data_IF_928209968406
#
_entry.id   IF_928209968406
#
_cell.length_a   1.000
_cell.length_b   1.000
_cell.length_c   1.000
_cell.angle_alpha   90.00
_cell.angle_beta   90.00
_cell.angle_gamma   90.00
#
_symmetry.space_group_name_H-M   'P 1'
#
loop_
_entity.id
_entity.type
_entity.pdbx_description
1 polymer ?
#
# COMPACT_ATOMS: atom_id res chain seq x y z
N UNK A 1 20.70 -23.49 19.80
CA UNK A 1 19.73 -23.54 18.42
C UNK A 1 21.46 -23.95 17.97
N UNK A 2 21.25 -24.07 16.33
CA UNK A 2 22.20 -24.10 15.36
C UNK A 2 22.43 -23.01 15.22
N UNK A 3 24.05 -22.86 14.78
CA UNK A 3 24.79 -21.79 14.60
C UNK A 3 25.76 -21.82 13.53
N UNK A 4 25.56 -20.56 12.59
CA UNK A 4 26.49 -20.47 11.37
C UNK A 4 27.75 -19.08 11.56
N UNK A 5 28.37 -19.37 10.63
CA UNK A 5 29.55 -18.20 11.40
C UNK A 5 29.39 -17.28 9.41
N UNK A 6 29.13 -15.99 9.87
CA UNK A 6 29.64 -15.57 8.19
C UNK A 6 30.17 -14.40 8.24
N UNK A 7 31.16 -14.09 8.22
CA UNK A 7 32.29 -12.76 8.05
C UNK A 7 32.77 -12.81 9.35
N UNK A 8 32.87 -14.32 10.10
CA UNK A 8 33.36 -14.56 11.89
C UNK A 8 32.60 -14.04 12.39
N UNK A 9 31.38 -13.12 12.40
CA UNK A 9 30.20 -13.58 12.94
C UNK A 9 29.29 -14.49 13.45
N UNK A 10 29.03 -14.63 14.56
CA UNK A 10 28.08 -16.15 14.89
C UNK A 10 26.73 -15.89 14.70
N UNK A 11 26.02 -16.68 13.99
CA UNK A 11 24.65 -16.31 13.58
C UNK A 11 23.91 -17.50 14.11
N UNK A 12 22.48 -17.09 15.09
CA UNK A 12 21.59 -18.41 15.01
C UNK A 12 20.73 -18.91 14.35
N UNK A 13 20.11 -20.24 13.75
CA UNK A 13 19.48 -20.02 12.26
C UNK A 13 18.12 -21.19 12.68
N UNK A 14 17.12 -21.23 11.94
CA UNK A 14 15.95 -22.08 12.16
C UNK A 14 16.26 -23.11 10.95
N UNK A 15 15.98 -24.53 10.89
CA UNK A 15 16.28 -25.20 10.26
C UNK A 15 15.30 -24.89 9.19
N UNK A 16 15.98 -24.76 7.81
CA UNK A 16 15.76 -24.99 6.58
C UNK A 16 15.59 -23.05 6.12
N UNK A 17 16.17 -22.18 6.78
CA UNK A 17 16.80 -21.17 6.70
C UNK A 17 17.98 -21.10 5.38
N UNK A 18 17.88 -20.27 4.69
CA UNK A 18 18.96 -19.94 3.27
C UNK A 18 20.01 -19.20 3.99
N UNK A 19 21.38 -19.40 3.67
CA UNK A 19 22.40 -18.41 4.18
C UNK A 19 21.94 -16.85 4.07
N UNK A 20 21.46 -16.63 2.99
CA UNK A 20 21.12 -15.49 2.70
C UNK A 20 19.90 -15.07 3.29
N UNK A 21 19.28 -15.77 3.76
CA UNK A 21 17.95 -15.34 4.80
C UNK A 21 18.41 -15.06 6.58
N UNK A 22 19.26 -15.45 6.59
CA UNK A 22 20.20 -15.86 7.75
C UNK A 22 21.09 -14.55 8.09
N UNK A 23 21.51 -14.27 6.92
CA UNK A 23 22.35 -12.59 7.23
C UNK A 23 21.55 -11.76 7.17
N UNK A 24 20.29 -11.64 6.25
CA UNK A 24 19.25 -10.89 6.39
C UNK A 24 18.49 -10.11 7.63
N UNK A 25 18.06 -11.50 8.31
CA UNK A 25 17.68 -10.96 9.69
C UNK A 25 18.54 -10.62 10.43
N UNK A 26 19.81 -10.88 10.02
CA UNK A 26 21.12 -10.59 11.21
C UNK A 26 21.63 -9.08 10.72
N UNK A 27 21.02 -8.25 9.91
CA UNK A 27 21.83 -7.41 9.06
C UNK A 27 22.60 -7.25 8.35
N UNK A 28 23.03 -8.41 8.23
CA UNK A 28 24.54 -8.47 6.88
C UNK A 28 24.04 -8.64 5.81
N UNK A 29 24.31 -7.67 4.89
CA UNK A 29 24.00 -7.48 3.63
C UNK A 29 24.89 -8.25 2.90
N UNK A 30 24.15 -9.17 1.93
CA UNK A 30 25.09 -9.95 0.70
C UNK A 30 24.08 -9.38 0.10
N UNK A 31 24.59 -9.18 -1.07
CA UNK A 31 24.21 -8.69 -2.32
C UNK A 31 23.31 -9.97 -3.10
N UNK A 32 22.48 -9.49 -3.74
CA UNK A 32 21.18 -10.35 -4.68
C UNK A 32 20.35 -9.51 -5.55
N UNK A 33 19.86 -10.11 -6.63
CA UNK A 33 18.86 -9.62 -7.35
C UNK A 33 17.88 -10.24 -7.81
N UNK A 34 17.80 -11.56 -7.87
CA UNK A 34 17.05 -12.50 -8.40
C UNK A 34 16.16 -12.85 -7.39
N UNK A 35 16.50 -12.88 -5.95
CA UNK A 35 15.64 -13.71 -4.94
C UNK A 35 14.89 -12.68 -4.02
N UNK A 36 13.34 -12.70 -3.96
CA UNK A 36 12.57 -12.35 -3.19
C UNK A 36 11.99 -13.12 -2.26
N UNK A 37 11.42 -12.81 -0.97
CA UNK A 37 11.23 -13.71 -0.05
C UNK A 37 10.01 -14.38 -0.08
N UNK A 38 8.94 -13.72 -1.43
CA UNK A 38 7.65 -13.70 -1.87
C UNK A 38 7.68 -14.50 -2.85
N UNK A 39 9.19 -14.97 -3.36
CA UNK A 39 8.80 -15.63 -4.86
C UNK A 39 10.11 -16.70 -4.94
N UNK A 40 9.83 -18.10 -5.80
CA UNK A 40 10.50 -18.55 -5.59
C UNK A 40 11.77 -18.27 -6.03
N UNK A 41 12.95 -19.17 -5.48
CA UNK A 41 14.24 -19.15 -5.49
C UNK A 41 14.91 -20.00 -6.93
N UNK A 42 15.30 -18.75 -7.77
CA UNK A 42 16.16 -19.31 -8.90
C UNK A 42 17.50 -19.18 -9.20
N UNK A 43 18.30 -18.53 -8.36
CA UNK A 43 19.48 -18.59 -8.29
C UNK A 43 20.41 -18.44 -9.12
N UNK A 44 19.31 -17.79 -10.20
CA UNK A 44 20.33 -16.75 -11.60
C UNK A 44 21.73 -16.18 -11.66
N UNK A 45 20.86 -15.01 -10.72
CA UNK A 45 21.82 -13.89 -10.81
C UNK A 45 23.14 -13.80 -10.44
N UNK A 46 23.90 -15.00 -9.72
CA UNK A 46 25.09 -15.20 -9.36
C UNK A 46 25.77 -14.29 -8.45
N UNK A 47 25.47 -12.71 -8.35
CA UNK A 47 26.51 -11.96 -7.15
C UNK A 47 26.04 -12.49 -5.46
N UNK A 48 25.12 -13.09 -4.98
CA UNK A 48 25.35 -13.30 -3.96
C UNK A 48 26.26 -14.98 -3.98
N UNK A 49 27.07 -15.72 -4.77
CA UNK A 49 27.94 -16.36 -4.42
C UNK A 49 28.96 -16.06 -3.27
N UNK A 50 29.29 -16.97 -2.37
CA UNK A 50 30.07 -16.65 -1.45
C UNK A 50 31.10 -18.09 -1.04
N UNK A 51 32.04 -18.08 -0.91
CA UNK A 51 32.67 -19.19 -0.20
C UNK A 51 32.12 -19.57 1.08
N UNK A 52 31.54 -20.98 0.50
CA UNK A 52 30.89 -21.53 1.62
C UNK A 52 31.94 -23.14 2.54
N UNK A 53 32.05 -22.91 3.59
CA UNK A 53 33.22 -23.80 4.63
C UNK A 53 32.24 -24.46 4.97
N UNK A 54 32.19 -25.90 4.46
CA UNK A 54 30.93 -27.03 5.70
C UNK A 54 31.62 -27.89 6.64
N UNK A 55 31.21 -27.98 8.12
CA UNK A 55 31.87 -28.94 9.10
C UNK A 55 32.32 -30.14 8.40
N UNK A 56 33.60 -30.84 8.30
CA UNK A 56 33.51 -31.93 8.23
C UNK A 56 32.78 -33.21 8.82
N UNK A 57 32.69 -34.53 8.36
CA UNK A 57 31.72 -35.27 9.33
C UNK A 57 32.52 -35.62 9.91
N UNK A 58 33.67 -35.76 10.02
CA UNK A 58 34.35 -36.87 10.74
C UNK A 58 35.40 -36.29 12.50
N UNK A 59 35.82 -34.83 11.93
CA UNK A 59 36.31 -33.77 12.78
C UNK A 59 35.28 -32.61 13.13
N UNK A 60 34.53 -32.77 12.47
CA UNK A 60 33.61 -31.30 13.06
C UNK A 60 34.45 -29.90 12.31
N UNK A 61 35.13 -29.94 11.97
CA UNK A 61 36.20 -28.62 11.55
C UNK A 61 35.58 -28.18 10.28
N UNK A 62 35.48 -26.70 10.02
CA UNK A 62 35.38 -25.97 8.48
C UNK A 62 35.98 -26.61 7.31
N UNK A 63 35.52 -27.24 6.52
CA UNK A 63 36.60 -27.46 5.60
C UNK A 63 36.53 -26.50 4.17
N UNK A 64 37.48 -25.66 3.57
CA UNK A 64 36.99 -25.09 2.53
C UNK A 64 36.95 -25.42 0.98
N UNK A 65 35.45 -25.05 0.89
CA UNK A 65 35.27 -25.39 -0.59
C UNK A 65 35.45 -25.29 -2.13
N UNK A 66 35.59 -25.34 -2.70
CA UNK A 66 36.72 -25.62 -3.55
C UNK A 66 35.88 -24.42 -4.68
N UNK A 67 34.49 -24.38 -4.70
CA UNK A 67 33.71 -23.23 -5.47
C UNK A 67 32.83 -22.47 -4.70
N UNK A 68 32.81 -21.61 -5.20
CA UNK A 68 32.00 -20.69 -4.31
C UNK A 68 29.77 -20.92 -4.44
N UNK A 69 29.12 -20.77 -3.57
CA UNK A 69 27.95 -21.52 -3.48
C UNK A 69 26.84 -19.94 -3.21
N UNK A 70 25.81 -20.46 -4.20
CA UNK A 70 24.90 -19.84 -4.42
C UNK A 70 23.78 -19.27 -2.65
N UNK A 71 24.27 -18.04 -1.42
CA UNK A 71 23.93 -18.29 -0.58
C UNK A 71 22.08 -17.71 -0.71
N UNK A 72 21.22 -17.66 -1.26
CA UNK A 72 20.01 -17.60 -1.73
C UNK A 72 19.24 -19.09 -1.69
N UNK A 73 20.37 -20.14 -2.07
CA UNK A 73 19.71 -21.43 -1.87
C UNK A 73 20.59 -22.45 -1.40
N UNK A 74 21.84 -21.81 -1.15
CA UNK A 74 22.47 -22.80 0.28
C UNK A 74 21.32 -22.95 1.66
N UNK A 75 21.24 -24.11 1.83
CA UNK A 75 20.93 -24.06 3.49
C UNK A 75 21.85 -23.97 4.29
N UNK A 76 21.80 -23.02 5.69
CA UNK A 76 22.46 -23.08 6.81
C UNK A 76 22.57 -24.02 7.15
N UNK A 77 23.81 -24.66 7.47
CA UNK A 77 24.22 -25.97 8.79
C UNK A 77 25.08 -25.93 10.07
N UNK A 78 24.60 -26.07 10.89
CA UNK A 78 25.61 -25.76 12.05
C UNK A 78 26.71 -26.07 12.14
N UNK A 79 27.59 -25.38 12.79
CA UNK A 79 29.24 -24.90 12.23
C UNK A 79 29.68 -24.58 11.03
N UNK A 80 28.34 -24.30 9.74
CA UNK A 80 29.07 -23.99 8.76
C UNK A 80 29.98 -22.34 8.47
N UNK A 81 30.60 -22.08 8.16
CA UNK A 81 31.69 -20.63 7.82
C UNK A 81 31.53 -20.37 6.23
N UNK A 82 30.58 -18.65 6.85
CA UNK A 82 30.53 -18.29 5.21
C UNK A 82 31.48 -17.17 5.07
N UNK A 83 32.22 -16.62 4.07
CA UNK A 83 33.53 -15.81 3.43
C UNK A 83 32.28 -15.30 2.10
N UNK A 84 31.51 -14.15 2.27
CA UNK A 84 30.99 -13.28 1.26
C UNK A 84 32.13 -11.78 0.83
N UNK A 85 32.84 -12.05 2.00
CA UNK A 85 34.01 -11.03 1.64
C UNK A 85 35.53 -11.64 1.37
N UNK A 86 35.41 -12.48 1.22
CA UNK A 86 36.94 -13.50 0.66
C UNK A 86 37.13 -13.03 -1.08
N UNK A 87 38.73 -12.98 -0.98
CA UNK A 87 38.87 -12.62 -2.53
C UNK A 87 38.28 -13.22 -3.96
N UNK A 88 37.67 -14.36 -3.47
CA UNK A 88 36.89 -15.20 -4.44
C UNK A 88 35.92 -14.62 -4.70
N UNK A 89 34.85 -14.08 -3.29
CA UNK A 89 33.65 -13.59 -3.46
C UNK A 89 33.90 -12.25 -4.17
N UNK A 90 34.38 -11.63 -3.72
CA UNK A 90 34.50 -10.10 -3.71
C UNK A 90 34.79 -9.77 -5.54
N UNK A 91 35.85 -11.19 -6.17
CA UNK A 91 36.22 -11.35 -7.54
C UNK A 91 35.19 -11.27 -8.56
N UNK A 92 34.44 -12.34 -7.65
CA UNK A 92 32.97 -12.62 -8.39
C UNK A 92 31.75 -11.49 -8.37
N UNK A 93 31.63 -10.86 -7.28
CA UNK A 93 30.45 -9.54 -7.43
C UNK A 93 31.01 -8.75 -8.27
N UNK A 94 33.17 -8.43 -8.65
CA UNK A 94 33.09 -7.13 -9.52
C UNK A 94 33.01 -7.96 -10.75
N UNK A 95 32.92 -9.16 -10.99
CA UNK A 95 32.74 -9.49 -12.56
C UNK A 95 31.08 -9.62 -13.02
N UNK A 96 30.37 -10.11 -11.49
CA UNK A 96 28.71 -10.32 -12.25
C UNK A 96 28.36 -8.56 -12.27
N UNK A 97 28.93 -7.31 -11.55
CA UNK A 97 28.37 -6.49 -12.00
C UNK A 97 29.05 -5.72 -13.18
N UNK A 98 29.80 -6.01 -13.70
CA UNK A 98 30.77 -5.92 -14.91
C UNK A 98 30.01 -6.17 -15.71
N UNK A 99 29.25 -7.44 -15.96
CA UNK A 99 28.21 -7.96 -16.66
C UNK A 99 27.02 -7.61 -16.91
N UNK A 100 26.49 -6.97 -15.84
CA UNK A 100 25.02 -6.50 -15.65
C UNK A 100 25.34 -4.66 -16.44
N UNK A 101 26.56 -4.30 -16.12
CA UNK A 101 26.44 -2.81 -16.06
C UNK A 101 27.16 -2.93 -18.37
N UNK A 102 27.17 -3.78 -18.91
CA UNK A 102 27.98 -3.65 -20.05
C UNK A 102 27.11 -3.20 -20.84
N UNK A 103 25.33 -3.62 -21.04
CA UNK A 103 25.16 -2.63 -21.97
C UNK A 103 23.52 -2.18 -21.15
N UNK A 104 23.85 -1.99 -19.77
CA UNK A 104 23.10 -0.89 -19.06
C UNK A 104 22.88 0.49 -19.44
N UNK A 105 22.38 1.30 -19.71
CA UNK A 105 22.18 2.56 -20.19
C UNK A 105 22.44 3.16 -18.77
N UNK A 106 23.46 4.63 -19.07
CA UNK A 106 23.46 5.58 -17.86
C UNK A 106 22.65 6.83 -18.09
N UNK A 107 21.54 5.92 -17.81
CA UNK A 107 20.45 6.63 -17.81
C UNK A 107 19.91 7.25 -16.68
N UNK A 108 20.65 7.36 -15.00
CA UNK A 108 20.59 7.26 -13.67
C UNK A 108 19.60 8.50 -13.60
N UNK A 109 20.22 9.68 -14.41
CA UNK A 109 19.66 11.26 -14.35
C UNK A 109 18.45 11.39 -14.68
N UNK A 110 17.96 10.21 -15.50
CA UNK A 110 15.98 10.58 -16.20
C UNK A 110 16.00 8.99 -15.52
N UNK A 111 16.05 8.20 -14.90
CA UNK A 111 15.34 7.29 -14.40
C UNK A 111 14.95 7.16 -12.96
N UNK A 112 13.90 7.02 -12.67
CA UNK A 112 13.02 7.12 -11.52
C UNK A 112 13.53 5.76 -10.33
N UNK A 113 14.15 5.03 -10.87
CA UNK A 113 14.15 4.03 -9.84
C UNK A 113 15.37 4.91 -9.30
N UNK A 114 16.13 5.71 -9.91
CA UNK A 114 17.64 6.27 -8.90
C UNK A 114 17.00 6.57 -7.45
N UNK A 115 18.48 6.15 -6.77
CA UNK A 115 18.48 7.03 -5.04
C UNK A 115 17.24 5.69 -4.32
N UNK A 116 16.60 4.61 -5.14
CA UNK A 116 16.07 3.43 -4.81
C UNK A 116 16.73 2.11 -5.52
N UNK A 117 17.63 1.70 -6.42
CA UNK A 117 17.79 1.00 -7.27
C UNK A 117 19.24 0.11 -7.04
N UNK A 118 19.19 -1.09 -6.67
CA UNK A 118 19.60 -1.71 -6.54
C UNK A 118 20.95 -2.02 -6.86
N UNK A 119 21.01 -1.79 -8.26
CA UNK A 119 22.12 -1.96 -9.23
C UNK A 119 23.24 -0.53 -9.03
N UNK A 120 22.31 0.66 -9.08
CA UNK A 120 22.93 1.74 -8.45
C UNK A 120 23.68 1.51 -6.93
N UNK A 121 23.66 0.89 -5.99
CA UNK A 121 23.92 0.82 -4.99
C UNK A 121 24.87 0.03 -5.46
N UNK A 122 24.63 -1.24 -5.87
CA UNK A 122 25.61 -2.31 -5.89
C UNK A 122 26.61 -1.76 -6.93
N UNK A 123 26.72 -1.49 -7.75
CA UNK A 123 27.75 -0.61 -8.43
C UNK A 123 28.57 0.02 -7.80
N UNK A 124 28.51 1.16 -6.70
CA UNK A 124 29.05 1.66 -5.73
C UNK A 124 29.60 0.42 -5.02
N UNK A 125 29.82 -0.25 -4.27
CA UNK A 125 29.74 -1.26 -2.95
C UNK A 125 30.67 -2.31 -3.70
N UNK A 126 30.46 -2.93 -4.88
CA UNK A 126 30.95 -4.19 -5.40
C UNK A 126 31.20 -3.92 -6.57
N UNK A 127 31.02 -2.80 -7.20
CA UNK A 127 31.82 -2.62 -8.98
C UNK A 127 32.83 -2.11 -8.83
N UNK A 128 33.09 -1.67 -10.02
CA UNK A 128 34.76 -1.44 -10.52
C UNK A 128 34.38 0.27 -11.08
N UNK A 129 35.18 1.10 -10.59
CA UNK A 129 35.68 2.53 -10.88
C UNK A 129 35.00 2.60 -11.71
N UNK A 130 35.61 2.08 -13.17
CA UNK A 130 35.72 2.04 -14.29
C UNK A 130 35.60 1.36 -15.09
N UNK A 131 35.10 1.10 -16.07
CA UNK A 131 34.44 0.00 -17.25
C UNK A 131 35.48 -0.11 -18.33
N UNK A 132 35.74 -1.19 -18.45
CA UNK A 132 37.00 -1.76 -19.77
C UNK A 132 35.74 -1.99 -20.84
N UNK A 133 34.63 -2.24 -20.58
CA UNK A 133 33.93 -2.01 -22.05
C UNK A 133 34.47 -0.50 -22.50
N UNK A 134 34.39 -0.63 -24.00
CA UNK A 134 34.73 0.60 -25.09
C UNK A 134 33.67 0.20 -26.83
N UNK A 135 32.72 -0.74 -26.30
CA UNK A 135 32.09 -0.63 -27.47
C UNK A 135 30.38 -0.15 -27.14
N UNK A 136 29.60 0.46 -28.06
CA UNK A 136 28.68 0.88 -27.69
C UNK A 136 27.71 -0.02 -27.50
N UNK A 137 27.16 0.42 -26.17
CA UNK A 137 25.90 -0.13 -25.73
C UNK A 137 24.86 -1.11 -26.45
N UNK A 138 23.83 -1.66 -26.36
CA UNK A 138 23.09 -2.50 -26.91
C UNK A 138 21.59 -1.31 -26.58
N UNK A 139 21.04 -0.57 -26.99
CA UNK A 139 19.64 -0.38 -27.13
C UNK A 139 18.52 -1.27 -27.35
N UNK A 140 17.84 -0.92 -26.65
CA UNK A 140 15.88 -1.66 -26.88
C UNK A 140 14.93 -0.92 -26.76
N UNK A 141 13.93 -0.63 -27.27
CA UNK A 141 13.03 -0.19 -27.27
C UNK A 141 12.30 -0.16 -25.94
N UNK A 142 11.54 1.16 -25.42
CA UNK A 142 10.59 1.25 -24.66
C UNK A 142 9.18 0.07 -25.29
N UNK A 143 8.93 -0.26 -24.06
CA UNK A 143 7.54 -0.84 -24.45
C UNK A 143 6.26 -0.66 -23.68
N UNK A 144 5.35 -0.17 -23.66
CA UNK A 144 4.16 -0.05 -23.02
C UNK A 144 3.56 -1.52 -22.83
N UNK A 145 3.63 -2.05 -21.52
CA UNK A 145 3.30 -3.51 -21.53
C UNK A 145 1.66 -3.43 -20.65
N UNK A 146 1.34 -2.39 -19.99
CA UNK A 146 -0.25 -2.53 -19.43
C UNK A 146 -0.78 -0.95 -19.17
N UNK A 147 -1.76 -0.68 -18.59
CA UNK A 147 -2.44 0.39 -18.01
C UNK A 147 -1.44 1.27 -17.23
N UNK A 148 -0.73 0.46 -15.90
CA UNK A 148 -0.17 1.17 -15.08
C UNK A 148 1.97 1.01 -15.55
N UNK A 149 2.16 -0.05 -16.37
CA UNK A 149 3.60 -0.09 -16.10
C UNK A 149 3.97 0.01 -17.53
N UNK A 150 5.23 0.81 -17.78
CA UNK A 150 5.99 0.95 -18.81
C UNK A 150 7.29 0.12 -18.56
N UNK A 151 8.00 -0.64 -19.92
CA UNK A 151 8.82 -1.77 -19.61
C UNK A 151 10.04 -0.58 -20.18
N UNK A 152 11.46 -0.59 -19.69
CA UNK A 152 12.47 -0.03 -20.35
C UNK A 152 13.59 -1.60 -20.73
N UNK A 153 13.39 -1.82 -21.70
CA UNK A 153 14.25 -2.92 -21.80
C UNK A 153 15.55 -3.02 -21.38
N UNK A 154 16.31 -2.02 -21.98
CA UNK A 154 17.37 -1.85 -21.98
C UNK A 154 18.05 -1.69 -20.43
N UNK A 155 16.98 -1.48 -19.72
CA UNK A 155 17.99 -1.42 -18.32
C UNK A 155 17.56 -2.83 -17.70
N UNK A 156 17.14 -3.75 -18.25
CA UNK A 156 16.97 -4.97 -17.38
C UNK A 156 17.62 -5.44 -17.20
N UNK A 157 17.92 -6.15 -16.06
CA UNK A 157 18.90 -7.38 -15.60
C UNK A 157 18.50 -8.48 -15.84
N UNK A 158 17.30 -9.19 -16.17
CA UNK A 158 17.14 -10.52 -16.42
C UNK A 158 16.87 -11.37 -15.40
N UNK A 159 16.88 -10.55 -14.40
CA UNK A 159 16.18 -11.69 -12.49
C UNK A 159 15.25 -12.22 -12.51
N UNK A 160 14.36 -11.98 -13.96
CA UNK A 160 13.34 -12.59 -13.70
C UNK A 160 11.95 -12.92 -12.14
N UNK A 161 12.13 -11.80 -11.48
CA UNK A 161 11.68 -11.19 -9.85
C UNK A 161 9.94 -11.35 -10.97
N UNK A 162 9.57 -9.94 -12.16
CA UNK A 162 8.13 -10.24 -12.49
C UNK A 162 7.90 -11.13 -13.05
N UNK A 163 8.37 -11.90 -13.99
CA UNK A 163 7.90 -12.97 -14.28
C UNK A 163 7.37 -13.70 -13.57
N UNK A 164 8.37 -14.29 -12.47
CA UNK A 164 7.79 -15.00 -11.46
C UNK A 164 6.29 -15.08 -10.43
N UNK A 165 6.49 -13.12 -10.60
CA UNK A 165 5.89 -12.91 -9.66
C UNK A 165 3.86 -12.96 -10.58
N UNK A 166 4.45 -12.76 -11.77
CA UNK A 166 2.99 -12.93 -12.43
C UNK A 166 2.56 -14.23 -12.88
N UNK A 167 3.33 -15.09 -12.66
CA UNK A 167 3.21 -17.15 -12.55
C UNK A 167 2.97 -17.20 -10.78
N UNK A 168 3.23 -16.91 -10.31
CA UNK A 168 2.99 -17.62 -8.93
C UNK A 168 2.30 -17.21 -8.17
N UNK A 169 2.56 -15.68 -8.18
CA UNK A 169 1.36 -14.86 -7.07
C UNK A 169 0.26 -14.31 -7.79
N UNK A 170 -0.15 -13.77 -9.26
CA UNK A 170 -1.19 -13.70 -9.67
C UNK A 170 -1.83 -14.80 -10.17
N UNK A 171 -0.46 -15.42 -10.99
CA UNK A 171 -1.13 -17.01 -11.98
C UNK A 171 -1.62 -16.49 -13.26
N UNK A 172 -1.47 -15.19 -13.56
CA UNK A 172 -1.82 -14.59 -15.12
C UNK A 172 -1.15 -15.32 -15.66
N UNK A 173 0.38 -14.78 -15.85
CA UNK A 173 1.38 -15.24 -16.53
C UNK A 173 1.78 -14.27 -17.72
N UNK A 174 1.84 -12.86 -17.38
CA UNK A 174 1.20 -11.91 -18.75
C UNK A 174 2.97 -11.89 -19.07
N UNK A 175 3.89 -11.77 -18.21
CA UNK A 175 5.05 -11.53 -18.55
C UNK A 175 6.23 -12.78 -18.55
N UNK A 176 6.39 -12.67 -20.12
CA UNK A 176 7.76 -13.93 -20.14
C UNK A 176 9.43 -13.51 -20.55
N UNK A 177 9.89 -14.37 -20.63
CA UNK A 177 11.30 -13.96 -21.13
C UNK A 177 11.41 -14.26 -22.93
N UNK A 178 10.92 -13.66 -23.42
CA UNK A 178 11.18 -13.97 -25.19
C UNK A 178 12.62 -13.69 -25.49
N UNK A 179 12.90 -14.30 -26.58
CA UNK A 179 14.23 -15.07 -26.98
C UNK A 179 15.10 -15.69 -26.55
N UNK A 180 16.45 -15.80 -26.89
CA UNK A 180 17.32 -16.68 -25.82
C UNK A 180 19.04 -16.02 -26.28
N UNK A 181 19.59 -16.40 -25.26
CA UNK A 181 21.00 -16.03 -25.55
C UNK A 181 20.67 -14.52 -25.14
N UNK A 182 22.02 -13.68 -25.85
CA UNK A 182 21.91 -12.27 -26.13
C UNK A 182 21.38 -11.51 -26.30
N UNK A 183 19.97 -12.08 -27.11
CA UNK A 183 18.62 -11.60 -27.23
C UNK A 183 17.51 -11.35 -26.50
N UNK A 184 17.95 -12.71 -25.30
CA UNK A 184 16.69 -12.21 -24.35
C UNK A 184 16.36 -11.00 -23.57
N UNK A 185 15.06 -11.12 -23.51
CA UNK A 185 14.21 -9.99 -22.90
C UNK A 185 12.70 -9.79 -22.37
N UNK A 186 12.32 -9.18 -20.90
CA UNK A 186 11.30 -9.48 -20.91
C UNK A 186 10.25 -8.50 -22.00
N UNK A 187 9.25 -9.72 -22.36
CA UNK A 187 7.97 -8.78 -22.73
C UNK A 187 6.24 -9.34 -21.82
N UNK A 188 5.75 -8.82 -22.52
CA UNK A 188 4.16 -9.33 -22.51
C UNK A 188 4.31 -10.44 -23.33
N UNK A 189 3.41 -11.20 -23.21
CA UNK A 189 2.39 -12.86 -23.98
C UNK A 189 1.77 -11.84 -24.89
N UNK A 190 2.34 -12.49 -26.22
CA UNK A 190 1.24 -11.55 -27.28
C UNK A 190 0.08 -11.91 -26.96
N UNK A 191 -0.69 -10.76 -27.07
CA UNK A 191 -2.41 -10.86 -26.51
C UNK A 191 -2.37 -10.39 -25.63
N UNK A 192 -1.66 -10.40 -24.32
CA UNK A 192 -1.76 -10.43 -22.98
C UNK A 192 -1.49 -8.76 -22.53
N UNK A 193 -2.44 -8.09 -22.33
CA UNK A 193 -1.63 -7.00 -21.54
C UNK A 193 -1.65 -7.39 -19.96
N UNK A 194 -0.36 -6.16 -19.41
CA UNK A 194 -0.03 -6.22 -18.23
C UNK A 194 -1.04 -5.64 -17.20
N UNK A 195 -2.02 -5.99 -16.71
CA UNK A 195 -3.80 -5.43 -16.42
C UNK A 195 -4.61 -6.43 -15.40
N UNK A 196 -4.10 -7.21 -15.04
CA UNK A 196 -4.21 -7.78 -13.42
C UNK A 196 -4.31 -6.65 -12.38
N UNK A 197 -5.25 -7.21 -11.33
CA UNK A 197 -5.10 -6.18 -10.30
C UNK A 197 -4.20 -6.41 -9.15
N UNK A 198 -3.04 -6.68 -9.66
CA UNK A 198 -2.19 -6.38 -8.75
C UNK A 198 -0.92 -6.19 -9.66
N UNK A 199 -1.30 -5.64 -11.12
CA UNK A 199 0.30 -4.76 -11.95
C UNK A 199 1.22 -4.46 -11.56
N UNK A 200 1.15 -3.31 -10.40
CA UNK A 200 1.50 -2.02 -10.07
C UNK A 200 3.21 -2.78 -9.22
N UNK A 201 2.81 -4.24 -8.67
CA UNK A 201 3.73 -4.84 -7.90
C UNK A 201 5.06 -5.10 -8.78
N UNK A 202 4.62 -5.37 -9.98
CA UNK A 202 5.72 -5.85 -10.65
C UNK A 202 7.10 -5.01 -10.89
N UNK A 203 6.52 -3.09 -10.76
CA UNK A 203 7.33 -1.85 -10.02
C UNK A 203 8.64 -2.13 -9.21
N UNK A 204 7.52 -3.18 -7.74
CA UNK A 204 8.06 -3.11 -6.69
C UNK A 204 8.97 -3.87 -6.84
N UNK A 205 8.69 -5.14 -6.75
CA UNK A 205 9.54 -6.58 -7.36
C UNK A 205 10.91 -6.30 -7.90
N UNK A 206 10.83 -5.34 -9.01
CA UNK A 206 11.69 -4.45 -9.94
C UNK A 206 13.24 -4.07 -9.17
N UNK A 207 14.32 -4.69 -9.09
CA UNK A 207 15.27 -4.15 -8.68
C UNK A 207 15.77 -3.15 -8.81
N UNK A 208 15.88 -2.89 -10.63
CA UNK A 208 16.45 -1.51 -11.13
C UNK A 208 15.09 -0.46 -11.91
N UNK A 209 15.31 0.24 -12.56
CA UNK A 209 14.46 1.22 -13.36
C UNK A 209 14.22 0.34 -14.36
N UNK A 210 13.83 -1.05 -14.90
CA UNK A 210 12.98 -1.71 -16.24
C UNK A 210 11.68 -1.51 -16.17
N UNK A 211 10.95 -2.00 -15.17
CA UNK A 211 9.73 -1.89 -14.71
C UNK A 211 9.28 -0.14 -14.31
N UNK A 212 8.38 0.84 -14.81
CA UNK A 212 8.64 1.72 -14.36
C UNK A 212 6.80 2.06 -14.24
N UNK A 213 6.35 2.78 -13.00
CA UNK A 213 4.94 3.06 -12.67
C UNK A 213 4.81 4.53 -13.78
N UNK A 214 3.59 4.07 -14.50
CA UNK A 214 3.22 5.19 -15.53
C UNK A 214 2.60 6.67 -14.78
N UNK A 215 2.10 6.46 -13.56
CA UNK A 215 1.71 7.80 -12.81
C UNK A 215 2.51 7.90 -11.97
N UNK A 216 3.84 7.80 -11.65
CA UNK A 216 4.85 8.11 -10.51
C UNK A 216 5.68 8.67 -11.72
N UNK A 217 6.14 8.19 -13.04
CA UNK A 217 6.71 8.50 -14.19
C UNK A 217 7.37 10.17 -14.36
N UNK A 218 8.35 10.47 -14.25
CA UNK A 218 9.07 12.23 -13.67
C UNK A 218 8.38 12.83 -12.70
N UNK A 219 7.33 12.45 -11.77
CA UNK A 219 6.74 13.26 -11.23
C UNK A 219 7.24 13.96 -9.98
N UNK A 220 8.35 12.92 -9.42
CA UNK A 220 9.61 13.44 -8.17
C UNK A 220 10.16 12.30 -8.02
N UNK A 221 11.67 13.28 -7.52
CA UNK A 221 13.15 12.34 -7.37
C UNK A 221 12.67 11.70 -5.88
N UNK A 222 13.10 10.75 -5.78
CA UNK A 222 12.80 9.42 -4.63
C UNK A 222 13.34 9.95 -3.19
N UNK A 223 14.94 10.36 -3.10
CA UNK A 223 15.48 11.63 -1.80
C UNK A 223 14.46 12.80 -1.51
N UNK A 224 14.14 13.13 -2.24
CA UNK A 224 12.98 14.70 -1.56
C UNK A 224 11.28 13.79 -1.22
N UNK A 225 11.18 12.62 -1.55
CA UNK A 225 10.08 11.91 -0.53
C UNK A 225 9.90 11.73 0.43
N UNK A 226 9.19 12.07 1.46
CA UNK A 226 9.18 11.20 2.84
C UNK A 226 8.18 10.09 3.04
N UNK A 227 8.57 8.86 4.02
CA UNK A 227 7.87 7.52 3.69
C UNK A 227 7.09 7.73 5.52
N UNK A 228 5.68 7.58 5.32
CA UNK A 228 5.12 7.41 6.22
C UNK A 228 4.34 6.30 6.14
N UNK A 229 4.26 5.26 6.95
CA UNK A 229 3.33 4.22 7.71
C UNK A 229 2.09 4.05 7.76
N UNK A 230 1.05 3.71 6.93
CA UNK A 230 0.09 4.10 6.96
C UNK A 230 -0.53 2.41 6.73
N UNK A 231 -1.90 2.63 7.02
CA UNK A 231 -3.03 0.72 6.54
C UNK A 231 -3.89 1.43 5.14
N UNK A 232 -4.32 0.54 4.35
CA UNK A 232 -5.18 0.73 3.34
C UNK A 232 -6.70 1.49 4.01
N UNK A 233 -6.83 2.54 3.51
CA UNK A 233 -7.98 3.28 3.84
C UNK A 233 -9.35 3.16 2.78
N UNK A 234 -9.13 2.33 1.80
CA UNK A 234 -9.99 2.17 0.83
C UNK A 234 -10.90 0.77 0.95
N UNK A 235 -10.27 -0.10 1.24
CA UNK A 235 -10.69 -1.27 1.09
C UNK A 235 -10.63 -2.07 2.31
N UNK A 236 -11.45 -3.11 2.83
CA UNK A 236 -11.41 -4.00 3.50
C UNK A 236 -10.32 -5.08 4.06
N UNK A 237 -9.50 -4.55 3.64
CA UNK A 237 -8.11 -5.30 3.17
C UNK A 237 -7.18 -5.39 4.76
N UNK A 238 -6.91 -3.96 4.65
CA UNK A 238 -6.02 -3.03 5.82
C UNK A 238 -4.93 -3.51 5.34
N UNK A 239 -4.44 -3.46 4.21
CA UNK A 239 -2.69 -3.53 3.79
C UNK A 239 -1.92 -2.71 4.50
N UNK A 240 -0.99 -3.45 4.57
CA UNK A 240 0.19 -1.85 5.29
C UNK A 240 0.93 -1.54 4.14
N UNK A 241 0.77 -0.08 3.85
CA UNK A 241 1.38 0.94 2.84
C UNK A 241 2.40 2.03 3.53
N UNK A 242 3.20 2.22 2.60
CA UNK A 242 4.23 3.48 2.63
C UNK A 242 3.32 4.25 2.05
N UNK A 243 3.08 5.58 2.47
CA UNK A 243 2.48 6.91 1.69
C UNK A 243 4.40 7.51 1.73
N UNK A 244 4.04 7.88 0.05
CA UNK A 244 5.54 8.64 -0.01
C UNK A 244 4.37 9.85 -0.58
N UNK A 245 5.72 11.39 0.14
CA UNK A 245 4.83 12.09 -0.10
C UNK A 245 6.16 13.76 0.12
N UNK A 246 5.59 14.63 -0.39
CA UNK A 246 6.57 15.96 -0.33
C UNK A 246 5.73 17.23 -0.49
N UNK A 247 6.15 18.00 0.68
CA UNK A 247 5.84 19.32 0.84
C UNK A 247 3.88 19.00 0.84
N UNK A 248 3.19 18.21 1.26
CA UNK A 248 1.82 17.92 1.50
C UNK A 248 1.06 17.26 0.78
N UNK A 249 1.95 16.72 -0.72
CA UNK A 249 1.76 16.65 -2.00
C UNK A 249 1.89 14.68 -1.78
N UNK A 250 0.88 14.13 -1.94
CA UNK A 250 1.29 12.19 -1.85
C UNK A 250 1.70 12.38 -3.16
N UNK A 251 2.39 11.46 -3.78
CA UNK A 251 2.88 11.19 -5.05
C UNK A 251 2.42 9.89 -5.33
N UNK A 252 3.08 9.11 -4.29
CA UNK A 252 2.66 7.85 -4.36
C UNK A 252 2.20 6.67 -3.24
N UNK A 253 1.47 5.16 -3.21
CA UNK A 253 1.33 4.89 -2.36
C UNK A 253 2.22 2.96 -2.89
N UNK A 254 3.21 2.84 -1.98
CA UNK A 254 3.86 1.36 -2.24
C UNK A 254 3.49 0.26 -1.00
N UNK A 255 3.50 -1.42 -1.23
CA UNK A 255 3.28 -2.19 -0.13
C UNK A 255 4.56 -1.88 1.07
N UNK A 256 3.87 -2.11 2.18
CA UNK A 256 5.07 -2.42 3.27
C UNK A 256 4.80 -3.75 3.81
N UNK A 257 5.49 -4.14 4.16
CA UNK A 257 5.59 -5.83 4.62
C UNK A 257 4.94 -6.23 5.46
N UNK A 258 4.20 -6.74 5.88
CA UNK A 258 3.56 -7.41 7.02
C UNK A 258 2.77 -9.14 6.41
N UNK A 259 3.60 -9.76 6.95
CA UNK A 259 3.08 -11.63 6.85
C UNK A 259 1.84 -11.87 7.19
N UNK A 260 1.32 -11.32 8.14
CA UNK A 260 -0.30 -11.82 8.55
C UNK A 260 -1.12 -11.09 7.71
N UNK A 261 -1.07 -9.91 6.96
CA UNK A 261 -2.37 -9.09 6.56
C UNK A 261 -1.79 -9.19 4.68
N UNK A 262 -1.02 -8.61 4.05
CA UNK A 262 -0.64 -8.76 2.75
C UNK A 262 0.91 -9.26 2.60
N UNK A 263 1.14 -9.58 3.23
CA UNK A 263 2.81 -10.10 3.19
C UNK A 263 3.94 -8.36 2.08
N UNK A 264 3.58 -8.68 1.02
CA UNK A 264 4.27 -8.29 0.42
C UNK A 264 3.75 -7.44 -0.52
N UNK A 265 2.65 -7.46 -0.93
CA UNK A 265 1.72 -6.89 -1.90
C UNK A 265 0.70 -6.08 -1.75
N UNK A 266 0.20 -5.23 -2.76
CA UNK A 266 -1.30 -4.56 -2.54
C UNK A 266 -1.65 -4.09 -3.92
N UNK A 267 -3.10 -4.57 -3.82
CA UNK A 267 -4.03 -4.10 -5.19
C UNK A 267 -3.66 -2.75 -5.63
N UNK A 268 -4.02 -2.66 -7.63
CA UNK A 268 -3.73 -1.27 -8.16
C UNK A 268 -5.19 0.09 -7.72
N UNK A 269 -6.18 -0.89 -7.02
CA UNK A 269 -7.19 0.03 -6.44
C UNK A 269 -6.23 0.80 -5.63
N UNK A 270 -5.73 0.24 -3.92
CA UNK A 270 -4.52 0.78 -2.94
C UNK A 270 -4.01 1.02 -3.84
N UNK A 271 -3.08 1.11 -4.55
CA UNK A 271 -1.94 2.04 -5.20
C UNK A 271 -2.29 3.07 -5.80
N UNK A 272 -3.26 3.16 -6.42
CA UNK A 272 -3.80 4.43 -7.18
C UNK A 272 -5.34 4.92 -6.55
N UNK A 273 -5.92 4.79 -6.01
CA UNK A 273 -7.06 5.17 -5.31
C UNK A 273 -7.28 6.24 -4.62
N UNK A 274 -5.77 6.66 -4.25
CA UNK A 274 -5.42 7.57 -2.87
C UNK A 274 -6.11 9.26 -3.95
N UNK A 275 -5.82 9.53 -5.04
CA UNK A 275 -6.07 10.08 -5.83
C UNK A 275 -7.11 11.58 -5.34
N UNK A 276 -8.06 11.05 -5.12
CA UNK A 276 -8.88 12.00 -4.52
C UNK A 276 -8.74 13.25 -3.67
N UNK A 277 -7.60 12.75 -2.76
CA UNK A 277 -7.52 13.53 -1.70
C UNK A 277 -6.36 15.23 -2.70
N UNK A 278 -6.56 14.83 -3.46
CA UNK A 278 -5.87 16.28 -4.31
C UNK A 278 -6.81 17.09 -5.39
N UNK A 279 -8.12 16.78 -4.97
CA UNK A 279 -9.45 16.96 -6.07
C UNK A 279 -9.57 18.37 -5.98
N UNK A 280 -9.42 19.21 -6.99
CA UNK A 280 -9.51 20.71 -6.68
C UNK A 280 -11.42 21.53 -5.80
N UNK A 281 -12.18 20.21 -6.27
CA UNK A 281 -13.26 20.43 -5.48
C UNK A 281 -13.49 20.15 -3.99
N UNK A 282 -12.58 19.55 -3.46
CA UNK A 282 -12.36 18.85 -2.09
C UNK A 282 -12.60 20.02 -0.89
N UNK A 283 -13.94 19.34 -0.39
CA UNK A 283 -14.43 20.79 1.01
C UNK A 283 -13.09 20.87 1.77
N UNK A 284 -12.92 22.53 2.01
CA UNK A 284 -11.78 23.24 2.65
C UNK A 284 -12.13 23.74 3.91
N UNK A 285 -13.40 24.56 3.78
CA UNK A 285 -14.06 25.34 4.99
C UNK A 285 -15.69 24.86 5.37
N UNK A 286 -15.88 24.84 6.96
CA UNK A 286 -17.18 24.34 7.01
C UNK A 286 -18.19 25.82 6.16
N UNK A 287 -19.22 25.19 5.38
CA UNK A 287 -20.16 26.10 4.91
C UNK A 287 -21.56 25.74 5.62
N UNK A 288 -22.38 26.95 5.95
CA UNK A 288 -23.94 27.21 6.07
C UNK A 288 -24.47 27.42 5.04
N UNK A 289 -25.94 26.70 5.28
CA UNK A 289 -27.13 26.86 4.04
C UNK A 289 -27.39 28.51 3.67
N UNK A 290 -27.59 28.89 2.53
CA UNK A 290 -28.01 30.16 2.51
C UNK A 290 -27.26 31.64 2.96
N UNK A 291 -25.70 31.15 3.60
CA UNK A 291 -24.79 32.05 4.00
C UNK A 291 -23.77 32.15 2.78
N UNK A 292 -22.75 33.02 2.62
CA UNK A 292 -21.76 33.20 1.43
C UNK A 292 -20.93 32.45 2.74
N UNK A 293 -20.02 31.57 0.91
CA UNK A 293 -18.72 30.81 1.40
C UNK A 293 -17.43 31.86 2.61
N UNK A 294 -17.12 31.08 3.22
CA UNK A 294 -16.57 31.95 4.23
C UNK A 294 -15.14 31.63 3.05
N UNK A 295 -14.17 32.95 3.45
CA UNK A 295 -12.60 33.15 3.34
C UNK A 295 -11.78 32.33 3.92
N UNK A 296 -10.72 31.68 3.34
CA UNK A 296 -9.26 30.94 4.20
C UNK A 296 -9.19 31.13 5.05
N UNK A 297 -8.58 32.48 5.35
CA UNK A 297 -8.33 33.32 6.51
C UNK A 297 -8.96 33.61 7.32
N UNK A 298 -10.45 33.42 7.05
CA UNK A 298 -11.27 33.31 8.30
C UNK A 298 -11.86 31.87 8.99
N UNK A 299 -10.82 30.72 8.60
CA UNK A 299 -11.37 29.09 8.85
C UNK A 299 -11.78 29.06 10.36
N UNK A 300 -11.27 29.88 11.32
CA UNK A 300 -12.04 29.52 12.70
C UNK A 300 -13.28 29.89 12.84
N UNK A 301 -13.69 31.00 11.95
CA UNK A 301 -15.03 31.78 12.50
C UNK A 301 -15.64 30.78 11.46
N UNK A 302 -15.11 30.29 10.36
CA UNK A 302 -16.37 29.05 9.92
C UNK A 302 -16.32 28.15 10.70
N UNK A 303 -15.64 27.51 10.99
CA UNK A 303 -15.65 26.17 12.27
C UNK A 303 -16.70 26.70 13.21
N UNK A 304 -16.20 27.51 14.32
CA UNK A 304 -17.02 27.86 15.26
C UNK A 304 -18.72 28.16 14.93
N UNK A 305 -18.87 28.75 13.41
CA UNK A 305 -20.41 29.04 13.18
C UNK A 305 -20.81 27.97 12.89
N UNK A 306 -20.01 27.01 12.36
CA UNK A 306 -20.80 25.40 11.68
C UNK A 306 -21.12 24.48 13.06
N UNK A 307 -19.67 24.70 14.23
CA UNK A 307 -20.08 23.50 15.20
C UNK A 307 -21.42 24.39 15.75
N UNK A 308 -21.47 25.42 16.44
CA UNK A 308 -22.78 26.28 16.76
C UNK A 308 -23.68 25.84 16.20
N UNK A 309 -24.04 25.93 15.16
CA UNK A 309 -25.31 25.69 14.26
C UNK A 309 -25.93 24.16 13.93
N UNK A 310 -24.67 23.48 13.87
CA UNK A 310 -24.77 21.95 14.51
C UNK A 310 -25.17 22.02 15.67
N UNK A 311 -25.33 22.41 16.62
CA UNK A 311 -25.24 21.96 18.02
C UNK A 311 -26.46 22.84 18.46
N UNK A 312 -27.32 24.07 17.50
CA UNK A 312 -28.25 24.26 18.13
C UNK A 312 -29.15 23.42 17.90
N UNK A 313 -29.06 23.21 16.37
CA UNK A 313 -30.53 22.08 15.66
C UNK A 313 -30.95 20.84 16.62
N UNK A 314 -29.38 20.40 16.86
CA UNK A 314 -29.44 18.96 17.24
C UNK A 314 -30.18 18.88 18.60
N UNK A 315 -30.15 19.87 19.58
CA UNK A 315 -30.12 20.77 20.44
C UNK A 315 -31.90 20.64 20.44
N UNK A 316 -32.40 21.48 19.75
CA UNK A 316 -33.63 22.26 19.49
C UNK A 316 -34.43 20.35 18.82
N UNK A 317 -33.97 20.16 18.30
CA UNK A 317 -34.85 18.48 18.06
C UNK A 317 -34.72 17.89 19.19
N UNK A 318 -33.77 17.47 20.17
CA UNK A 318 -34.07 17.26 20.87
C UNK A 318 -35.02 17.35 22.21
N UNK A 319 -34.79 19.03 22.73
CA UNK A 319 -35.93 19.66 23.47
C UNK A 319 -37.47 19.40 22.51
N UNK A 320 -37.55 19.45 21.04
CA UNK A 320 -38.80 19.20 20.48
C UNK A 320 -39.21 17.63 20.88
N UNK A 321 -38.90 17.11 21.92
CA UNK A 321 -39.03 15.49 22.14
C UNK A 321 -39.08 14.44 20.52
N UNK A 322 -38.24 14.70 19.87
CA UNK A 322 -37.49 14.36 18.49
C UNK A 322 -36.44 13.38 18.54
N UNK A 323 -35.95 12.63 18.11
CA UNK A 323 -34.61 11.74 18.08
C UNK A 323 -33.66 12.35 17.47
N UNK A 324 -32.52 12.10 17.79
CA UNK A 324 -31.23 12.39 16.76
C UNK A 324 -31.42 11.08 15.60
N UNK A 325 -30.39 11.25 14.43
CA UNK A 325 -29.98 10.72 13.47
C UNK A 325 -27.96 10.83 13.61
N UNK A 326 -27.52 9.51 13.70
CA UNK A 326 -25.96 9.13 13.83
C UNK A 326 -25.81 8.12 12.49
N UNK A 327 -25.44 8.88 10.86
CA UNK A 327 -24.89 8.15 10.38
C UNK A 327 -23.88 7.60 10.02
N UNK A 328 -22.75 6.54 10.46
CA UNK A 328 -21.51 6.82 10.51
C UNK A 328 -20.56 6.14 9.50
N UNK A 329 -19.97 7.21 8.76
CA UNK A 329 -19.30 6.45 7.45
C UNK A 329 -18.13 5.43 7.73
N UNK A 330 -18.39 3.82 7.28
CA UNK A 330 -17.36 2.93 6.97
C UNK A 330 -15.54 3.37 7.12
N UNK A 331 -15.60 4.53 5.78
CA UNK A 331 -14.46 5.00 6.08
C UNK A 331 -13.91 5.92 7.10
N UNK A 332 -14.55 6.03 8.23
CA UNK A 332 -13.43 6.81 9.78
C UNK A 332 -13.44 6.02 10.79
N UNK A 333 -12.35 6.07 11.30
CA UNK A 333 -11.42 5.43 12.58
C UNK A 333 -12.90 5.13 13.19
N UNK A 334 -12.19 3.99 14.17
CA UNK A 334 -12.89 3.75 15.51
C UNK A 334 -12.98 4.63 16.63
N UNK A 335 -12.08 5.67 16.75
CA UNK A 335 -11.73 6.66 17.64
C UNK A 335 -12.87 8.44 16.56
N UNK A 336 -13.03 8.17 15.29
CA UNK A 336 -13.67 9.22 15.09
C UNK A 336 -15.47 8.82 15.39
N UNK A 337 -15.89 7.57 15.22
CA UNK A 337 -16.98 6.89 15.49
C UNK A 337 -17.42 6.81 16.87
N UNK A 338 -16.58 6.68 18.20
CA UNK A 338 -16.71 6.63 19.07
C UNK A 338 -17.08 8.63 19.32
N UNK A 339 -16.23 9.18 19.15
CA UNK A 339 -16.49 10.50 19.67
C UNK A 339 -17.72 11.48 18.87
N UNK A 340 -17.95 10.85 17.79
CA UNK A 340 -19.63 11.37 17.12
C UNK A 340 -20.67 10.85 17.93
N UNK A 341 -20.20 9.31 18.01
CA UNK A 341 -21.62 8.87 18.49
C UNK A 341 -21.70 8.88 20.10
N UNK A 342 -20.87 9.65 20.85
CA UNK A 342 -20.31 10.05 22.45
C UNK A 342 -21.18 11.61 22.44
N UNK A 343 -20.82 12.34 21.31
CA UNK A 343 -21.43 13.54 21.30
C UNK A 343 -22.96 13.38 20.99
N UNK A 344 -23.42 12.81 20.22
CA UNK A 344 -24.82 12.65 19.54
C UNK A 344 -25.27 11.84 20.96
N UNK A 345 -25.20 11.24 21.86
CA UNK A 345 -25.75 10.51 23.25
C UNK A 345 -26.00 11.39 24.12
N UNK A 346 -24.61 12.11 24.30
CA UNK A 346 -24.62 13.29 25.19
C UNK A 346 -26.09 14.38 24.92
N UNK A 347 -26.83 14.53 23.75
CA UNK A 347 -27.44 15.33 23.39
C UNK A 347 -28.90 14.37 23.54
N UNK A 348 -28.76 13.41 22.79
CA UNK A 348 -29.96 12.65 23.09
C UNK A 348 -29.73 10.93 23.42
N UNK A 349 -29.79 10.61 24.60
CA UNK A 349 -29.71 9.37 25.38
C UNK A 349 -29.77 7.87 24.12
N UNK A 350 -31.35 8.22 23.49
CA UNK A 350 -31.79 7.61 22.97
C UNK A 350 -31.93 7.74 21.04
N UNK A 351 -30.61 8.58 20.80
CA UNK A 351 -30.48 8.86 19.29
C UNK A 351 -30.31 7.38 18.32
N UNK A 352 -30.86 7.55 17.46
CA UNK A 352 -30.58 6.53 16.07
C UNK A 352 -29.38 6.43 15.61
N UNK A 353 -28.82 5.14 15.59
CA UNK A 353 -27.07 5.04 15.96
C UNK A 353 -27.30 4.14 14.14
N UNK A 354 -26.43 4.48 13.20
CA UNK A 354 -26.60 3.93 12.10
C UNK A 354 -24.84 3.75 11.41
N UNK A 355 -24.48 2.77 10.61
CA UNK A 355 -23.55 2.75 10.15
C UNK A 355 -23.67 2.41 8.41
N UNK A 356 -23.28 3.69 7.63
CA UNK A 356 -23.21 3.83 6.73
C UNK A 356 -23.40 3.24 5.18
N UNK A 357 -23.45 3.52 4.36
CA UNK A 357 -23.07 2.07 3.06
C UNK A 357 -21.82 1.44 3.24
N UNK A 358 -22.30 0.34 2.72
CA UNK A 358 -20.59 -0.57 3.10
C UNK A 358 -20.78 -0.62 1.16
N UNK A 359 -20.08 -0.15 0.46
CA UNK A 359 -20.04 -0.78 -0.70
C UNK A 359 -19.05 -1.67 -1.11
N UNK A 360 -19.65 -2.74 -1.99
CA UNK A 360 -18.81 -4.06 -2.74
C UNK A 360 -18.82 -3.92 -4.14
N UNK A 361 -17.79 -4.62 -4.76
CA UNK A 361 -17.77 -4.40 -6.12
C UNK A 361 -16.73 -6.13 -6.15
N UNK A 362 -17.53 -7.13 -6.67
CA UNK A 362 -17.36 -8.14 -7.44
C UNK A 362 -17.80 -8.78 -6.34
N UNK A 363 -16.71 -10.13 -6.31
CA UNK A 363 -16.50 -10.86 -5.02
C UNK A 363 -15.14 -11.02 -4.89
N UNK A 364 -14.88 -11.62 -3.62
CA UNK A 364 -13.55 -12.03 -2.88
C UNK A 364 -12.87 -12.25 -4.14
N UNK A 365 -11.65 -12.32 -4.15
CA UNK A 365 -10.39 -12.63 -4.89
C UNK A 365 -9.13 -13.40 -4.14
N UNK A 366 -8.52 -14.63 -4.33
CA UNK A 366 -7.66 -15.23 -3.69
C UNK A 366 -6.75 -15.83 -4.99
N UNK A 367 -5.27 -14.94 -4.76
CA UNK A 367 -4.57 -15.33 -5.43
C UNK A 367 -3.86 -16.47 -5.47
N UNK A 368 -2.84 -16.98 -6.36
CA UNK A 368 -2.47 -18.34 -6.08
C UNK A 368 -1.35 -18.23 -5.20
N UNK A 369 -0.51 -16.80 -4.59
CA UNK A 369 0.30 -16.63 -4.09
C UNK A 369 -0.38 -16.47 -2.46
N UNK A 370 -1.90 -16.40 -2.28
CA UNK A 370 -1.90 -16.25 -1.15
C UNK A 370 -2.44 -14.95 -0.70
N UNK A 371 -2.35 -14.31 -1.47
CA UNK A 371 -3.08 -12.65 -1.21
C UNK A 371 -4.38 -12.58 -1.80
N UNK A 372 -5.59 -11.72 -0.69
CA UNK A 372 -6.73 -11.59 -1.13
C UNK A 372 -6.99 -10.39 -1.47
N UNK A 373 -7.81 -9.92 -2.38
CA UNK A 373 -8.48 -8.83 -2.39
C UNK A 373 -10.04 -9.06 -2.32
N UNK A 374 -10.69 -8.14 -1.04
CA UNK A 374 -11.79 -7.83 -0.94
C UNK A 374 -12.68 -7.13 -1.75
N UNK A 375 -14.23 -7.56 -1.67
CA UNK A 375 -14.80 -7.00 -2.49
C UNK A 375 -15.83 -6.18 -1.77
N UNK A 376 -15.56 -5.92 -0.56
CA UNK A 376 -16.15 -4.67 0.21
C UNK A 376 -14.78 -3.40 0.30
N UNK A 377 -15.12 -2.21 0.31
CA UNK A 377 -14.73 -1.56 -0.75
C UNK A 377 -14.96 -0.09 0.77
N UNK A 378 -14.38 -0.59 1.55
CA UNK A 378 -14.66 0.38 3.39
C UNK A 378 -13.36 -0.68 4.25
N UNK A 379 -12.59 0.32 4.72
CA UNK A 379 -12.00 -0.11 5.50
C UNK A 379 -12.28 -0.30 6.92
N UNK A 380 -13.14 0.03 7.88
CA UNK A 380 -13.58 0.02 8.68
C UNK A 380 -15.09 -0.57 9.62
N UNK A 381 -15.90 -1.15 8.02
CA UNK A 381 -17.38 -1.13 8.49
C UNK A 381 -17.30 -1.97 9.58
N UNK A 382 -16.39 -2.52 10.25
CA UNK A 382 -16.23 -3.80 11.37
C UNK A 382 -16.24 -2.99 12.44
N UNK A 383 -15.55 -2.12 12.65
CA UNK A 383 -14.37 -1.23 13.91
C UNK A 383 -16.00 0.01 14.28
N UNK A 384 -16.35 0.32 12.99
CA UNK A 384 -17.80 0.83 13.42
C UNK A 384 -18.70 0.94 13.82
N UNK A 385 -19.23 -0.31 13.23
CA UNK A 385 -20.08 -1.27 14.31
C UNK A 385 -20.09 -1.42 15.22
N UNK A 386 -18.71 -2.40 15.73
CA UNK A 386 -18.38 -2.79 16.84
C UNK A 386 -18.13 -0.98 18.02
N UNK A 387 -18.38 0.20 17.91
CA UNK A 387 -18.11 0.97 18.33
C UNK A 387 -19.73 1.24 18.56
N UNK A 388 -20.13 1.95 17.61
CA UNK A 388 -21.57 1.78 17.70
C UNK A 388 -22.59 0.93 18.61
N UNK A 389 -22.59 -0.37 18.61
CA UNK A 389 -22.71 -1.14 19.31
C UNK A 389 -22.39 -1.54 20.91
N UNK A 390 -21.28 -0.83 21.32
CA UNK A 390 -20.82 -0.99 22.82
C UNK A 390 -21.88 0.58 23.02
N UNK A 391 -21.77 1.38 22.55
CA UNK A 391 -22.72 2.92 23.24
C UNK A 391 -23.78 2.53 22.84
N UNK A 392 -24.66 1.60 21.67
CA UNK A 392 -26.17 1.44 21.90
C UNK A 392 -26.73 1.38 22.91
N UNK A 393 -25.94 0.29 24.40
CA UNK A 393 -26.83 0.08 25.58
C UNK A 393 -27.60 -0.78 25.02
N UNK A 394 -27.23 -2.05 23.85
CA UNK A 394 -28.60 -3.52 23.93
C UNK A 394 -29.59 -2.65 22.80
N UNK A 395 -29.64 -1.29 22.42
CA UNK A 395 -30.15 -1.12 21.27
C UNK A 395 -29.82 -1.30 19.94
N UNK A 396 -30.65 -1.36 18.97
CA UNK A 396 -30.10 -1.35 17.87
C UNK A 396 -29.35 -0.76 16.98
N UNK A 397 -28.46 -0.70 16.25
CA UNK A 397 -27.58 -0.15 15.44
C UNK A 397 -28.10 -0.83 13.61
N UNK A 398 -28.44 0.63 13.27
CA UNK A 398 -29.06 0.31 12.04
C UNK A 398 -27.78 0.68 10.78
N UNK A 399 -28.12 -0.58 9.72
CA UNK A 399 -27.60 -0.24 8.70
C UNK A 399 -28.04 1.42 7.87
N UNK A 400 -27.60 1.24 6.49
CA UNK A 400 -27.63 2.66 5.91
C UNK A 400 -29.57 2.39 5.16
N UNK A 401 -29.97 1.43 4.63
CA UNK A 401 -31.29 1.53 4.44
C UNK A 401 -32.33 1.49 5.23
N UNK A 402 -32.06 0.29 6.69
CA UNK A 402 -32.75 0.77 7.55
C UNK A 402 -32.94 2.10 8.75
N UNK A 403 -31.67 3.10 8.45
CA UNK A 403 -31.93 4.65 8.92
C UNK A 403 -32.83 5.30 7.93
N UNK A 404 -32.59 5.23 6.46
CA UNK A 404 -33.40 5.88 5.58
C UNK A 404 -34.99 5.55 6.15
N UNK A 405 -35.23 4.12 6.51
CA UNK A 405 -36.94 4.27 6.66
C UNK A 405 -36.83 4.85 7.94
N UNK A 406 -36.24 4.85 9.27
CA UNK A 406 -36.69 5.58 10.26
C UNK A 406 -36.73 7.31 10.03
N UNK A 407 -35.78 7.44 9.28
CA UNK A 407 -36.03 8.86 8.62
C UNK A 407 -36.98 9.63 7.69
N UNK A 408 -37.44 7.72 6.87
CA UNK A 408 -38.65 8.59 6.13
C UNK A 408 -39.97 8.09 7.16
N UNK A 409 -39.67 7.34 8.50
CA UNK A 409 -41.00 7.42 8.90
C UNK A 409 -41.01 8.80 10.16
N UNK A 410 -40.29 9.99 10.04
CA UNK A 410 -40.20 10.94 10.51
C UNK A 410 -40.10 10.91 12.09
N UNK A 411 -39.14 10.03 12.40
CA UNK A 411 -39.01 9.28 14.21
C UNK A 411 -37.32 10.60 14.15
N UNK A 412 -36.76 10.80 13.44
CA UNK A 412 -35.28 11.47 13.24
C UNK A 412 -36.11 12.78 12.92
N UNK A 413 -35.86 14.13 13.79
CA UNK A 413 -35.79 15.62 14.00
C UNK A 413 -34.54 15.94 13.28
N UNK A 414 -33.37 15.80 13.86
CA UNK A 414 -32.51 16.31 13.03
C UNK A 414 -30.91 15.12 12.97
N UNK A 415 -30.01 15.18 12.09
CA UNK A 415 -29.29 13.93 11.68
C UNK A 415 -28.16 14.26 11.86
N UNK A 416 -26.97 13.95 11.76
CA UNK A 416 -25.39 13.98 11.29
C UNK A 416 -24.93 12.66 10.44
N UNK A 417 -24.46 13.19 9.80
CA UNK A 417 -24.43 12.01 8.36
C UNK A 417 -23.10 12.46 7.73
N UNK A 418 -22.46 11.46 7.98
CA UNK A 418 -20.97 11.31 8.08
C UNK A 418 -20.20 10.46 6.20
N UNK A 419 -19.55 10.99 5.41
CA UNK A 419 -19.02 10.71 3.95
C UNK A 419 -17.36 10.48 4.08
N UNK A 420 -16.84 10.64 3.56
CA UNK A 420 -15.22 10.34 3.22
C UNK A 420 -15.08 9.29 2.30
N UNK A 421 -15.90 9.28 1.61
CA UNK A 421 -16.03 8.32 0.30
C UNK A 421 -15.12 8.59 -0.97
N UNK A 422 -14.33 7.58 -1.47
CA UNK A 422 -13.98 8.61 -2.81
C UNK A 422 -14.77 8.73 -4.22
N UNK A 423 -15.66 8.50 -3.72
CA UNK A 423 -16.82 8.68 -4.91
C UNK A 423 -18.30 8.84 -4.51
N UNK A 424 -18.71 9.02 -5.40
CA UNK A 424 -20.39 8.94 -4.90
C UNK A 424 -21.08 8.18 -4.37
N UNK A 425 -21.71 8.62 -3.46
CA UNK A 425 -22.29 6.95 -2.20
C UNK A 425 -23.95 7.51 -1.86
N UNK A 426 -24.22 8.45 -1.90
CA UNK A 426 -25.90 8.98 -1.80
C UNK A 426 -26.44 8.44 -2.53
N UNK A 427 -27.31 7.72 -1.57
CA UNK A 427 -28.80 6.78 -2.45
C UNK A 427 -29.68 7.99 -2.95
N UNK A 428 -30.37 8.02 -3.41
CA UNK A 428 -31.56 8.47 -3.58
C UNK A 428 -32.67 8.57 -2.75
N UNK A 429 -33.35 7.29 -1.67
CA UNK A 429 -33.36 7.11 -0.89
C UNK A 429 -33.14 7.95 0.12
N UNK A 430 -31.50 8.00 0.82
CA UNK A 430 -30.97 8.96 1.76
C UNK A 430 -31.32 10.53 1.64
N UNK A 431 -30.90 10.95 0.11
CA UNK A 431 -31.54 12.16 -0.06
C UNK A 431 -33.01 12.74 -0.11
N UNK A 432 -33.87 11.78 -0.26
CA UNK A 432 -35.30 12.16 -0.21
C UNK A 432 -35.94 12.11 1.40
N UNK A 433 -35.22 11.53 1.77
CA UNK A 433 -35.87 11.40 3.56
C UNK A 433 -35.08 12.59 4.33
N UNK A 434 -33.85 13.02 4.15
CA UNK A 434 -33.05 13.96 4.11
C UNK A 434 -33.40 15.32 3.91
N UNK A 435 -34.26 15.63 3.18
CA UNK A 435 -34.89 16.81 2.63
C UNK A 435 -36.13 17.07 3.47
N UNK A 436 -36.23 16.60 4.67
CA UNK A 436 -37.34 16.25 5.43
C UNK A 436 -37.00 17.39 7.11
N UNK A 437 -35.66 17.06 7.00
CA UNK A 437 -34.88 17.01 8.66
C UNK A 437 -33.66 17.88 8.03
N UNK A 438 -33.57 18.75 8.82
CA UNK A 438 -32.03 19.18 9.33
C UNK A 438 -30.89 18.36 9.77
N UNK A 439 -29.60 19.09 8.88
CA UNK A 439 -28.89 17.77 8.86
C UNK A 439 -27.22 18.36 8.65
N UNK A 440 -26.54 17.94 9.33
CA UNK A 440 -24.80 18.50 9.26
C UNK A 440 -24.59 17.48 8.68
N UNK A 441 -23.83 17.52 7.58
CA UNK A 441 -22.75 16.51 6.51
C UNK A 441 -21.11 16.75 6.94
N UNK A 442 -20.59 16.01 7.09
CA UNK A 442 -19.10 15.73 7.36
C UNK A 442 -18.54 14.78 6.34
N UNK A 443 -18.21 15.52 5.19
CA UNK A 443 -17.52 14.62 4.16
C UNK A 443 -16.19 15.67 3.66
N UNK A 444 -15.46 14.47 2.88
CA UNK A 444 -14.03 15.29 1.96
C UNK A 444 -14.67 15.85 0.85
N UNK A 445 -15.51 15.06 0.40
CA UNK A 445 -15.94 15.49 -1.40
C UNK A 445 -17.21 16.00 -1.10
N UNK A 446 -17.58 17.08 -2.75
CA UNK A 446 -19.01 17.80 -2.71
C UNK A 446 -19.83 16.49 -3.47
N UNK A 447 -20.88 15.99 -2.66
CA UNK A 447 -22.24 14.82 -2.85
C UNK A 447 -23.24 15.86 -3.44
N UNK A 448 -24.31 15.05 -3.64
CA UNK A 448 -25.50 15.36 -3.66
C UNK A 448 -26.27 16.15 -2.45
N UNK A 449 -25.71 15.58 -0.92
CA UNK A 449 -26.31 16.57 0.06
C UNK A 449 -25.69 17.62 0.52
N UNK A 450 -24.58 18.08 -0.23
CA UNK A 450 -23.85 18.70 0.04
C UNK A 450 -24.60 20.80 0.16
N UNK A 451 -25.43 20.61 -1.14
CA UNK A 451 -26.20 21.89 -1.25
C UNK A 451 -27.57 21.72 -0.40
N UNK A 452 -27.93 20.71 0.00
CA UNK A 452 -29.30 20.42 1.22
C UNK A 452 -28.39 20.47 2.43
N UNK A 453 -27.79 20.16 3.04
CA UNK A 453 -27.39 20.35 4.34
C UNK A 453 -28.08 21.75 4.99
N UNK A 454 -27.90 21.73 6.43
CA UNK A 454 -27.74 22.90 7.07
C UNK A 454 -26.58 23.52 7.31
N UNK A 455 -25.30 22.63 7.79
CA UNK A 455 -23.99 22.69 7.53
C UNK A 455 -23.07 21.81 6.99
N UNK A 456 -22.30 22.20 6.09
CA UNK A 456 -21.03 21.09 5.97
C UNK A 456 -19.39 21.50 6.37
N UNK A 457 -19.39 20.60 6.89
CA UNK A 457 -18.10 20.34 7.88
C UNK A 457 -16.76 19.43 6.58
N UNK A 458 -16.12 20.21 6.83
CA UNK A 458 -14.79 19.29 5.78
C UNK A 458 -14.48 17.85 6.67
N UNK A 459 -14.35 16.57 5.91
CA UNK A 459 -13.70 15.66 6.55
C UNK A 459 -12.40 15.75 6.41
N UNK A 460 -11.55 15.30 7.18
CA UNK A 460 -10.06 14.52 6.93
C UNK A 460 -10.20 12.90 6.76
N UNK A 461 -9.68 12.40 5.65
CA UNK A 461 -8.62 11.36 4.94
C UNK A 461 -8.21 10.62 6.14
N UNK A 462 -7.99 9.52 5.96
CA UNK A 462 -7.20 8.38 6.64
C UNK A 462 -5.35 8.73 6.86
N UNK A 463 -5.46 9.12 5.58
CA UNK A 463 -3.89 9.90 5.13
C UNK A 463 -3.34 11.03 6.34
N UNK A 464 -4.57 11.73 6.53
CA UNK A 464 -4.43 13.28 6.78
C UNK A 464 -4.55 13.34 8.61
N UNK A 465 -4.44 11.63 8.89
CA UNK A 465 -5.34 11.69 10.41
C UNK A 465 -4.21 10.51 11.32
N UNK A 466 -4.46 10.00 12.08
CA UNK A 466 -4.27 8.89 12.53
C UNK A 466 -5.63 8.35 13.47
N UNK A 467 -5.71 6.94 13.28
CA UNK A 467 -6.60 6.35 13.93
C UNK A 467 -6.49 5.11 13.75
N UNK A 468 -7.70 3.78 14.38
CA UNK A 468 -7.87 2.61 14.61
C UNK A 468 -8.76 1.65 13.33
N UNK A 469 -8.55 1.57 12.50
CA UNK A 469 -9.36 0.53 11.75
C UNK A 469 -9.28 -0.87 11.80
N UNK A 470 -10.75 -1.74 11.95
CA UNK A 470 -10.66 -3.07 12.08
C UNK A 470 -11.02 -3.66 10.64
N UNK A 471 -9.95 -4.59 10.13
CA UNK A 471 -10.39 -5.20 8.95
C UNK A 471 -11.23 -6.09 8.29
N UNK A 472 -10.85 -6.78 7.34
CA UNK A 472 -12.36 -7.91 7.12
C UNK A 472 -11.44 -9.20 7.67
N UNK A 473 -10.53 -9.30 8.28
CA UNK A 473 -9.53 -10.67 9.06
C UNK A 473 -10.04 -10.18 10.55
N UNK A 474 -10.42 -9.27 10.92
CA UNK A 474 -10.90 -8.73 12.25
C UNK A 474 -9.67 -8.28 13.00
N UNK A 475 -8.69 -7.94 12.49
CA UNK A 475 -7.08 -7.13 13.11
C UNK A 475 -7.60 -5.27 13.18
N UNK A 476 -7.17 -5.08 14.22
CA UNK A 476 -6.91 -3.54 15.03
C UNK A 476 -5.38 -3.15 13.63
#
# INVERSE_FOLDING_TARGET
MPQITINGVKHEFTKGETILQVALRAEQEIPHYCWHPGLSVVASCRICLAEVWNPDPKTGKPMPANKLSPTCQTHAVDGQVVYTDSPKSVSNQKAVMEFLLINHPVDCSVCDQAGECHLQDYSYQYGRAESRFKEAKNKRPKKDVGPNVLLYSDRCIMCTRCVRFTQEVTGTGELMVHGRGSTEEIDVFPGLALDNELSGNVVDVCPVGALLDKDFLFQQRVWFLTKTASIDGLTASGDNISVEHHDGTVFRVKPRENLEVNKWWITDEVRYGWKFLHREDRLKLPSLKGREAFELDKAPEAWDAGLNKTNDFARGAAHAGKRLGLLVSPMLSCEDAYLLAKWVLAIDPKAELAVGPVPTHGADKTFPGGFTMFAEKAPNARGVRAVLQALAAGRTVHDAASFEKALGAGAIGAAVITGNYPSDWVSNGLREALARVPFALIDTLPTALTAMAEVVLPGATWIEKSGTFENAKNRL
#
